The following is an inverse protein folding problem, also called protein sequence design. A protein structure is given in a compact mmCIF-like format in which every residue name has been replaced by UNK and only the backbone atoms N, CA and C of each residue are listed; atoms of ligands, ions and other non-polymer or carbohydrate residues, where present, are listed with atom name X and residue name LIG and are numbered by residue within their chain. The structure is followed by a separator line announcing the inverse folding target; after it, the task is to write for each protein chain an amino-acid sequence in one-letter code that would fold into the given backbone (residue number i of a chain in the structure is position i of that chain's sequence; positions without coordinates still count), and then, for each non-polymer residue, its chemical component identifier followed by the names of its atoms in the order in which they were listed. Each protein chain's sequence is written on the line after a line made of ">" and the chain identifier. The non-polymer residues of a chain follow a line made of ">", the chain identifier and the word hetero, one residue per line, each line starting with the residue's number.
data_IF_028252918648
#
_entry.id   IF_028252918648
#
_cell.length_a   1.000
_cell.length_b   1.000
_cell.length_c   1.000
_cell.angle_alpha   90.00
_cell.angle_beta   90.00
_cell.angle_gamma   90.00
#
_symmetry.space_group_name_H-M   'P 1'
#
loop_
_entity.id
_entity.type
_entity.pdbx_description
1 polymer ?
#
# COMPACT_ATOMS: atom_id res chain seq x y z
N UNK A 1 -6.90 -28.50 -0.64
CA UNK A 1 -7.20 -26.92 0.10
C UNK A 1 -6.63 -27.23 1.31
N UNK A 2 -5.70 -25.69 1.60
CA UNK A 2 -5.66 -25.43 2.75
C UNK A 2 -7.47 -25.19 3.62
N UNK A 3 -6.91 -25.84 4.79
CA UNK A 3 -8.08 -25.46 5.73
C UNK A 3 -8.51 -24.22 5.93
N UNK A 4 -9.38 -23.24 5.71
CA UNK A 4 -9.41 -21.91 6.09
C UNK A 4 -9.69 -21.83 7.60
N UNK A 5 -8.85 -20.85 7.76
CA UNK A 5 -8.89 -20.73 9.43
C UNK A 5 -10.36 -20.48 10.08
N UNK A 6 -10.68 -21.06 11.18
CA UNK A 6 -11.98 -20.91 11.54
C UNK A 6 -12.67 -20.21 11.75
N UNK A 7 -11.54 -18.89 12.73
CA UNK A 7 -12.15 -17.31 12.85
C UNK A 7 -12.25 -16.86 11.63
N UNK A 8 -11.82 -16.66 10.67
CA UNK A 8 -12.09 -15.97 9.38
C UNK A 8 -13.20 -16.53 8.93
N UNK A 9 -14.03 -18.13 8.38
CA UNK A 9 -14.95 -18.35 7.92
C UNK A 9 -16.00 -17.82 8.81
N UNK A 10 -15.89 -17.78 10.14
CA UNK A 10 -16.68 -17.56 11.13
C UNK A 10 -17.36 -15.89 11.05
N UNK A 11 -15.72 -14.93 10.58
CA UNK A 11 -16.32 -13.66 10.84
C UNK A 11 -16.76 -13.22 9.52
N UNK A 12 -16.19 -13.97 7.99
CA UNK A 12 -17.16 -14.19 6.63
C UNK A 12 -18.04 -14.26 6.69
N UNK A 13 -18.75 -15.17 7.33
CA UNK A 13 -20.15 -15.89 7.69
C UNK A 13 -20.65 -14.82 7.97
N UNK A 14 -20.60 -14.16 8.85
CA UNK A 14 -21.37 -13.04 9.98
C UNK A 14 -21.50 -12.29 9.04
N UNK A 15 -19.95 -11.53 8.37
CA UNK A 15 -20.30 -10.24 7.34
C UNK A 15 -20.89 -10.33 6.00
N UNK A 16 -20.76 -11.56 5.73
CA UNK A 16 -22.02 -12.27 4.20
C UNK A 16 -22.99 -11.75 4.55
N UNK A 17 -23.86 -12.20 6.26
CA UNK A 17 -25.02 -12.06 6.72
C UNK A 17 -25.58 -10.30 6.57
N UNK A 18 -24.84 -9.56 6.73
CA UNK A 18 -25.04 -8.22 7.23
C UNK A 18 -25.84 -7.64 5.65
N UNK A 19 -26.47 -7.32 5.98
CA UNK A 19 -26.97 -6.38 4.44
C UNK A 19 -27.00 -4.92 4.28
N UNK A 20 -26.35 -4.67 5.40
CA UNK A 20 -25.96 -2.99 6.02
C UNK A 20 -24.36 -2.80 5.58
N UNK A 21 -23.98 -2.06 4.88
CA UNK A 21 -22.28 -1.57 5.15
C UNK A 21 -22.25 -0.64 6.23
N UNK A 22 -21.47 -1.08 7.30
CA UNK A 22 -20.75 -0.44 8.34
C UNK A 22 -20.68 1.03 8.34
N UNK A 23 -21.14 2.05 9.16
CA UNK A 23 -21.36 3.44 9.21
C UNK A 23 -19.51 3.78 8.83
N UNK A 24 -19.90 4.91 7.72
CA UNK A 24 -18.83 5.16 7.57
C UNK A 24 -17.89 5.83 8.16
N UNK A 25 -18.47 6.56 9.29
CA UNK A 25 -18.58 7.49 10.28
C UNK A 25 -17.33 6.88 11.46
N UNK A 26 -17.50 5.06 11.61
CA UNK A 26 -16.96 4.80 12.14
C UNK A 26 -15.00 4.07 12.14
N UNK A 27 -14.92 4.36 10.93
CA UNK A 27 -13.34 3.44 9.75
C UNK A 27 -12.53 5.12 10.13
N UNK A 28 -11.89 5.22 11.28
CA UNK A 28 -10.64 6.25 12.03
C UNK A 28 -10.26 6.37 10.42
N UNK A 29 -9.56 7.68 9.62
CA UNK A 29 -9.42 8.31 8.10
C UNK A 29 -8.90 7.50 7.66
N UNK A 30 -10.19 6.74 6.95
CA UNK A 30 -10.47 5.60 5.24
C UNK A 30 -9.22 6.00 4.52
N UNK A 31 -7.90 6.43 4.36
CA UNK A 31 -7.05 6.16 3.65
C UNK A 31 -5.67 4.98 3.74
N UNK A 32 -5.45 4.82 2.37
CA UNK A 32 -4.44 4.31 2.53
C UNK A 32 -2.94 4.75 2.60
N UNK A 33 -2.11 4.28 3.47
CA UNK A 33 -0.64 4.25 3.80
C UNK A 33 0.12 4.35 2.57
N UNK A 34 0.02 3.48 1.56
CA UNK A 34 0.17 2.83 0.45
C UNK A 34 -0.32 2.96 -0.60
N UNK A 35 0.05 2.94 -1.96
CA UNK A 35 -0.88 2.88 -3.01
C UNK A 35 -1.46 1.33 -3.22
N UNK A 36 -2.70 1.41 -3.40
CA UNK A 36 -3.41 -0.09 -3.35
C UNK A 36 -2.52 -0.89 -4.48
N UNK A 37 -2.69 -1.56 -5.26
CA UNK A 37 -2.51 -2.62 -6.19
C UNK A 37 -2.92 -1.92 -7.44
N UNK A 38 -4.56 -1.52 -7.21
CA UNK A 38 -5.38 -1.69 -8.28
C UNK A 38 -5.10 0.39 -8.96
N UNK A 39 -4.38 0.91 -8.22
CA UNK A 39 -3.88 2.18 -8.63
C UNK A 39 -2.95 2.16 -9.50
N UNK A 40 -1.79 0.96 -9.56
CA UNK A 40 -1.18 0.64 -10.80
C UNK A 40 -1.82 -0.07 -11.78
N UNK A 41 -2.57 -1.49 -11.57
CA UNK A 41 -2.73 -2.36 -12.55
C UNK A 41 -4.13 -1.90 -13.25
N UNK A 42 -4.59 -1.35 -13.18
CA UNK A 42 -6.01 -0.88 -13.50
C UNK A 42 -5.74 -0.30 -14.45
N UNK A 43 -5.54 0.44 -15.20
CA UNK A 43 -5.28 0.75 -16.39
C UNK A 43 -4.95 -0.21 -17.72
N UNK A 44 -5.71 -0.06 -18.96
CA UNK A 44 -5.62 -0.74 -19.80
C UNK A 44 -4.36 -0.76 -20.79
N UNK A 45 -3.62 0.62 -20.42
CA UNK A 45 -2.40 0.47 -21.63
C UNK A 45 -1.80 0.15 -20.71
N UNK A 46 -0.39 -0.60 -21.21
CA UNK A 46 0.87 -1.38 -20.84
C UNK A 46 1.77 -0.22 -20.51
N UNK A 47 1.79 0.65 -21.41
CA UNK A 47 2.70 1.67 -21.11
C UNK A 47 2.49 2.75 -19.95
N UNK A 48 0.87 2.78 -19.47
CA UNK A 48 0.32 3.26 -18.45
C UNK A 48 0.85 2.62 -17.49
N UNK A 49 0.56 1.13 -17.03
CA UNK A 49 1.09 1.01 -15.77
C UNK A 49 2.64 1.10 -15.65
N UNK A 50 3.22 0.99 -16.64
CA UNK A 50 5.07 0.72 -16.81
C UNK A 50 5.03 2.12 -15.92
N UNK A 51 4.63 3.06 -16.15
CA UNK A 51 4.80 4.24 -15.83
C UNK A 51 4.25 4.37 -14.14
N UNK A 52 3.23 4.02 -14.02
CA UNK A 52 2.81 4.27 -12.72
C UNK A 52 3.77 3.09 -11.29
N UNK A 53 4.06 1.63 -11.84
CA UNK A 53 5.10 1.10 -11.76
C UNK A 53 6.59 1.98 -10.74
N UNK A 54 6.85 2.61 -12.11
CA UNK A 54 7.64 3.80 -12.08
C UNK A 54 7.60 4.68 -10.79
N UNK A 55 6.28 5.52 -11.26
CA UNK A 55 6.22 6.24 -10.15
C UNK A 55 6.29 6.09 -8.86
N UNK A 56 5.83 5.02 -8.43
CA UNK A 56 5.51 4.27 -7.33
C UNK A 56 7.03 3.77 -6.85
N UNK A 57 8.02 3.81 -7.59
CA UNK A 57 9.65 3.15 -7.46
C UNK A 57 10.35 4.45 -7.03
N UNK A 58 9.72 5.36 -7.45
CA UNK A 58 10.61 7.24 -7.23
C UNK A 58 10.43 7.57 -6.23
N UNK A 59 9.00 7.61 -5.88
CA UNK A 59 8.96 7.68 -3.99
C UNK A 59 8.05 6.72 -2.92
N UNK A 60 8.49 5.28 -3.34
CA UNK A 60 8.27 4.25 -2.58
C UNK A 60 9.69 5.09 -1.30
N UNK A 61 10.83 5.11 -1.15
CA UNK A 61 11.65 5.36 -0.42
C UNK A 61 11.14 6.57 0.59
N UNK A 62 10.80 7.51 -0.07
CA UNK A 62 9.80 8.24 0.93
C UNK A 62 8.66 8.28 1.78
N UNK A 63 8.10 7.31 0.46
CA UNK A 63 6.42 6.46 1.24
C UNK A 63 6.92 6.06 2.88
N UNK A 64 7.65 5.23 2.48
CA UNK A 64 7.95 3.63 3.50
C UNK A 64 9.07 4.14 4.74
N UNK A 65 9.92 5.59 4.55
CA UNK A 65 10.92 6.13 5.33
C UNK A 65 9.76 6.89 6.70
N UNK A 66 8.73 7.49 6.10
CA UNK A 66 7.50 8.45 7.04
C UNK A 66 6.68 7.20 7.94
N UNK A 67 6.74 5.79 7.23
CA UNK A 67 5.82 4.97 7.93
C UNK A 67 6.99 4.41 8.77
N UNK A 68 8.28 4.39 8.75
CA UNK A 68 9.36 3.86 9.83
C UNK A 68 9.20 5.09 10.74
N UNK A 69 8.98 6.11 10.45
CA UNK A 69 9.31 7.63 11.65
C UNK A 69 8.25 7.49 12.27
N UNK A 70 8.28 7.51 13.78
CA UNK A 70 7.35 7.19 14.86
C UNK A 70 6.65 8.74 14.83
N UNK A 71 7.58 9.81 15.11
CA UNK A 71 7.40 11.26 14.64
C UNK A 71 6.57 11.91 14.19
N UNK A 72 6.63 11.56 12.58
CA UNK A 72 5.94 11.63 11.18
C UNK A 72 5.02 11.24 11.34
N UNK A 73 3.89 11.61 10.86
CA UNK A 73 2.35 11.36 11.01
C UNK A 73 2.33 10.54 8.94
N UNK A 74 2.05 9.07 9.18
CA UNK A 74 1.90 8.41 7.94
C UNK A 74 1.01 9.47 7.14
N UNK A 75 0.99 8.89 5.18
CA UNK A 75 0.75 9.80 4.69
C UNK A 75 -0.75 8.70 4.42
N UNK A 76 -2.15 9.03 4.53
CA UNK A 76 -3.15 8.57 4.68
C UNK A 76 -3.94 9.11 3.46
N UNK A 77 -4.03 8.71 1.86
CA UNK A 77 -4.93 8.86 0.86
C UNK A 77 -5.80 8.15 0.28
N UNK A 78 -6.70 8.71 0.00
CA UNK A 78 -7.73 7.44 -0.79
C UNK A 78 -7.01 7.04 -2.34
N UNK A 79 -7.97 5.81 -2.80
CA UNK A 79 -7.79 5.54 -3.80
C UNK A 79 -7.38 6.64 -5.32
N UNK A 80 -8.49 7.62 -5.31
CA UNK A 80 -8.41 8.51 -6.31
C UNK A 80 -7.09 9.58 -6.02
N UNK A 81 -7.23 10.16 -4.93
CA UNK A 81 -5.38 10.58 -4.60
C UNK A 81 -3.94 9.69 -4.53
N UNK A 82 -4.61 8.79 -4.56
CA UNK A 82 -3.40 7.84 -4.80
C UNK A 82 -3.06 8.10 -6.03
N UNK A 83 -3.95 7.68 -6.81
CA UNK A 83 -3.77 7.44 -8.19
C UNK A 83 -3.36 8.85 -9.36
N UNK A 84 -4.43 9.98 -8.65
CA UNK A 84 -3.24 11.32 -9.28
C UNK A 84 -2.31 11.41 -8.82
N UNK A 85 -1.63 11.16 -7.11
CA UNK A 85 -0.55 11.45 -6.94
C UNK A 85 0.88 10.65 -7.80
N UNK A 86 0.54 9.48 -8.36
CA UNK A 86 1.43 8.33 -9.31
C UNK A 86 0.92 9.01 -10.92
N UNK A 87 -0.07 9.79 -11.07
CA UNK A 87 -0.24 10.49 -12.31
C UNK A 87 1.12 11.98 -12.47
N UNK A 88 0.61 12.36 -11.00
CA UNK A 88 1.95 13.53 -10.68
C UNK A 88 3.39 13.46 -11.29
N UNK A 89 3.51 12.14 -10.39
CA UNK A 89 5.18 11.61 -10.66
C UNK A 89 5.04 11.15 -11.88
N UNK A 90 4.74 10.45 -12.12
CA UNK A 90 4.65 10.05 -13.78
C UNK A 90 4.83 10.90 -14.81
N UNK A 91 4.37 11.92 -14.77
CA UNK A 91 4.28 13.56 -15.92
C UNK A 91 2.94 12.83 -16.70
N UNK A 92 2.20 12.11 -16.17
CA UNK A 92 1.00 11.22 -17.19
C UNK A 92 0.01 12.85 -17.30
N UNK A 93 0.37 13.89 -16.20
CA UNK A 93 -0.21 15.07 -15.98
C UNK A 93 0.29 16.45 -15.87
N UNK A 94 0.70 16.91 -16.95
CA UNK A 94 1.37 18.04 -17.18
C UNK A 94 0.39 19.42 -17.43
N UNK A 95 -1.28 19.22 -17.49
CA UNK A 95 -1.75 19.94 -17.32
C UNK A 95 -1.92 21.12 -16.06
N UNK A 96 -1.94 22.67 -16.09
CA UNK A 96 -2.31 23.76 -15.31
C UNK A 96 -3.24 23.24 -14.26
N UNK A 97 -3.75 23.59 -13.41
CA UNK A 97 -4.69 23.53 -12.28
C UNK A 97 -6.25 24.11 -13.33
N UNK A 98 -6.39 22.92 -13.86
CA UNK A 98 -8.18 23.50 -14.60
C UNK A 98 -8.87 23.20 -13.04
N UNK A 99 -9.82 24.33 -13.30
CA UNK A 99 -11.28 24.46 -12.37
C UNK A 99 -11.99 23.10 -12.08
N UNK A 100 -11.82 22.21 -13.27
CA UNK A 100 -12.47 20.90 -12.86
C UNK A 100 -11.79 20.24 -11.38
N UNK A 101 -12.37 19.48 -10.81
CA UNK A 101 -12.27 18.64 -9.73
C UNK A 101 -11.06 17.35 -9.58
N UNK A 102 -10.50 17.44 -11.36
CA UNK A 102 -9.65 16.64 -11.76
C UNK A 102 -8.05 17.38 -11.15
N UNK A 103 -8.23 18.33 -12.24
CA UNK A 103 -7.32 19.20 -11.92
C UNK A 103 -6.79 19.78 -10.55
N UNK A 104 -8.16 20.13 -10.04
CA UNK A 104 -7.62 20.67 -8.44
C UNK A 104 -6.75 19.22 -7.18
N UNK A 105 -7.37 17.67 -7.69
CA UNK A 105 -7.10 17.08 -7.42
C UNK A 105 -5.19 16.67 -7.60
N UNK A 106 -4.58 16.86 -8.88
CA UNK A 106 -3.62 16.78 -9.12
C UNK A 106 -2.51 17.99 -8.79
N UNK A 107 -3.56 19.19 -8.58
CA UNK A 107 -2.99 20.15 -8.00
C UNK A 107 -2.57 19.99 -6.52
N UNK A 108 -3.26 19.62 -5.78
CA UNK A 108 -3.27 19.13 -4.62
C UNK A 108 -2.34 17.71 -3.64
N UNK A 109 -2.14 16.94 -5.34
CA UNK A 109 -1.12 15.95 -4.94
C UNK A 109 0.05 16.49 -5.30
N UNK A 110 0.37 17.58 -6.08
CA UNK A 110 1.78 18.36 -6.23
C UNK A 110 2.12 18.69 -4.76
N UNK A 111 0.93 19.53 -4.31
CA UNK A 111 1.68 20.12 -2.87
C UNK A 111 1.80 19.05 -1.82
N UNK A 112 1.45 17.54 -1.96
CA UNK A 112 1.54 16.54 -1.15
C UNK A 112 2.98 16.17 -1.82
N UNK A 113 3.26 16.29 -2.88
CA UNK A 113 5.03 15.58 -3.22
C UNK A 113 5.79 16.53 -2.75
N UNK A 114 5.46 17.88 -3.08
CA UNK A 114 6.42 18.48 -2.21
C UNK A 114 6.43 18.80 -0.80
N UNK A 115 5.53 19.59 -0.47
CA UNK A 115 5.45 19.92 0.52
C UNK A 115 6.08 18.64 1.75
N UNK A 116 5.11 17.78 1.34
CA UNK A 116 5.09 16.43 2.68
C UNK A 116 5.97 15.43 2.29
N UNK A 117 6.19 15.29 0.91
CA UNK A 117 7.43 13.94 1.01
C UNK A 117 8.39 14.59 0.16
N UNK A 118 8.79 16.07 0.20
CA UNK A 118 9.84 16.70 0.29
C UNK A 118 10.72 16.30 -1.34
N UNK A 119 10.36 16.11 -2.41
CA UNK A 119 10.14 15.46 -3.27
C UNK A 119 9.86 16.98 -4.25
N UNK A 120 11.34 17.36 -4.75
CA UNK A 120 11.29 18.49 -5.76
C UNK A 120 11.32 18.10 -7.13
N UNK A 121 10.41 18.59 -7.90
CA UNK A 121 10.22 18.58 -9.05
C UNK A 121 11.05 18.92 -10.18
N UNK A 122 11.69 19.69 -9.90
CA UNK A 122 13.20 20.17 -10.62
C UNK A 122 13.40 18.75 -11.76
N UNK A 123 13.59 19.06 -13.15
CA UNK A 123 13.39 17.84 -14.69
C UNK A 123 14.09 16.96 -14.41
N UNK A 124 15.35 16.74 -13.35
CA UNK A 124 15.99 16.09 -12.86
C UNK A 124 15.33 14.78 -12.16
N UNK A 125 14.24 14.98 -11.49
CA UNK A 125 13.40 13.92 -11.02
C UNK A 125 13.00 12.71 -11.59
N UNK A 126 12.04 13.44 -12.48
CA UNK A 126 11.14 12.71 -13.52
C UNK A 126 12.10 11.86 -14.63
N UNK A 127 13.34 12.46 -15.04
CA UNK A 127 14.25 11.37 -15.58
C UNK A 127 14.96 11.07 -14.87
N UNK A 128 15.18 11.18 -13.33
CA UNK A 128 15.90 9.75 -12.80
C UNK A 128 15.42 8.51 -12.68
N UNK A 129 16.83 7.50 -12.68
CA UNK A 129 16.67 6.34 -12.72
C UNK A 129 15.70 5.86 -12.00
N UNK A 130 15.14 4.85 -12.40
CA UNK A 130 14.63 3.97 -10.97
C UNK A 130 15.51 2.70 -10.76
N UNK A 131 15.44 2.69 -9.53
CA UNK A 131 15.99 0.95 -9.16
C UNK A 131 14.86 0.43 -8.33
N UNK A 132 14.94 -1.44 -8.12
CA UNK A 132 14.53 -2.28 -7.64
C UNK A 132 15.32 -3.19 -7.19
N UNK A 133 16.06 -3.43 -5.32
CA UNK A 133 16.44 -3.65 -4.84
C UNK A 133 18.25 -4.31 -5.45
N UNK A 134 18.57 -2.43 -6.07
CA UNK A 134 19.83 -2.15 -6.60
C UNK A 134 19.71 -2.36 -8.19
N UNK A 135 18.90 -2.94 -8.54
CA UNK A 135 18.97 -3.35 -9.99
C UNK A 135 18.40 -2.21 -10.71
N UNK A 136 18.52 -1.91 -11.86
CA UNK A 136 17.99 -0.43 -12.51
C UNK A 136 17.12 -1.27 -13.29
N UNK A 137 15.58 -0.50 -13.17
CA UNK A 137 14.41 -0.68 -14.66
C UNK A 137 14.38 -0.13 -15.47
N UNK A 138 14.27 -1.08 -16.51
CA UNK A 138 14.03 -0.46 -17.79
C UNK A 138 13.59 0.51 -18.47
N UNK A 139 13.96 2.00 -18.94
CA UNK A 139 12.96 3.23 -19.26
C UNK A 139 11.92 2.77 -20.00
N UNK A 140 11.50 1.47 -21.19
CA UNK A 140 10.81 1.37 -21.61
C UNK A 140 10.12 -0.01 -21.38
N UNK A 141 8.85 0.23 -21.31
CA UNK A 141 7.87 -0.88 -21.37
C UNK A 141 7.91 -1.53 -19.93
N UNK A 142 7.02 -2.67 -18.94
CA UNK A 142 6.85 -3.42 -17.40
C UNK A 142 7.97 -3.26 -17.18
N UNK A 143 8.28 -4.03 -15.79
CA UNK A 143 9.33 -3.80 -15.08
C UNK A 143 8.72 -5.33 -15.20
N UNK A 144 10.23 -6.37 -15.10
CA UNK A 144 10.52 -8.30 -15.16
C UNK A 144 8.93 -8.66 -14.40
N UNK A 145 8.44 -9.60 -14.93
CA UNK A 145 7.51 -10.13 -13.72
C UNK A 145 7.61 -10.30 -12.31
N UNK A 146 8.97 -10.80 -12.52
CA UNK A 146 9.46 -10.76 -10.96
C UNK A 146 9.54 -9.60 -10.02
N UNK A 147 9.98 -8.74 -10.68
CA UNK A 147 10.10 -7.14 -9.67
C UNK A 147 8.34 -7.01 -9.96
N UNK A 148 7.60 -7.25 -10.91
CA UNK A 148 6.10 -6.48 -10.85
C UNK A 148 5.58 -7.17 -9.82
N UNK A 149 5.59 -8.58 -9.76
CA UNK A 149 4.62 -9.35 -8.44
C UNK A 149 5.45 -8.98 -6.88
N UNK A 150 7.00 -8.53 -6.68
CA UNK A 150 7.48 -8.38 -5.96
C UNK A 150 7.13 -6.66 -5.24
N UNK A 151 6.97 -6.27 -6.02
CA UNK A 151 5.89 -4.51 -5.98
C UNK A 151 4.79 -5.04 -5.64
N UNK A 152 3.89 -5.56 -5.87
CA UNK A 152 2.45 -5.83 -5.55
C UNK A 152 2.28 -6.47 -4.67
N UNK A 153 3.10 -7.59 -4.24
CA UNK A 153 3.15 -7.64 -2.99
C UNK A 153 3.67 -7.24 -2.00
N UNK A 154 4.45 -6.09 -1.98
CA UNK A 154 4.85 -5.63 -1.02
C UNK A 154 3.84 -4.05 -0.47
N UNK A 155 2.78 -3.70 -1.76
CA UNK A 155 1.93 -3.00 -1.46
C UNK A 155 0.74 -3.73 -0.98
N UNK A 156 0.25 -5.21 -1.23
CA UNK A 156 -0.76 -5.85 -0.35
C UNK A 156 -0.23 -5.86 1.07
N UNK A 157 0.68 -6.60 1.33
CA UNK A 157 0.95 -6.59 2.77
C UNK A 157 1.18 -5.57 3.67
N UNK A 158 1.60 -4.29 3.00
CA UNK A 158 1.97 -3.39 3.72
C UNK A 158 0.46 -2.48 3.81
N UNK A 159 -0.75 -2.97 3.22
CA UNK A 159 -2.06 -2.28 3.14
C UNK A 159 -2.80 -3.47 3.94
N UNK A 160 -2.17 -4.18 3.74
CA UNK A 160 -3.35 -5.24 5.18
C UNK A 160 -2.69 -5.10 6.29
N UNK A 161 -2.08 -5.12 6.55
CA UNK A 161 -1.04 -4.84 7.91
C UNK A 161 -1.71 -3.68 8.29
N UNK A 162 -1.74 -2.88 7.91
CA UNK A 162 -2.00 -1.20 8.54
C UNK A 162 -3.89 -1.57 8.77
N UNK A 163 -4.27 -2.21 7.24
CA UNK A 163 -5.93 -1.93 7.74
C UNK A 163 -6.25 -3.13 8.93
N UNK A 164 -5.37 -4.12 8.97
CA UNK A 164 -5.32 -5.09 10.17
C UNK A 164 -5.33 -4.13 11.47
N UNK A 165 -4.43 -3.07 11.96
CA UNK A 165 -3.88 -2.83 12.92
C UNK A 165 -4.74 -1.40 13.01
N UNK A 166 -5.82 -0.79 11.99
CA UNK A 166 -6.98 -0.05 12.03
C UNK A 166 -8.06 -0.70 12.70
N UNK A 167 -8.28 -1.74 12.09
CA UNK A 167 -9.45 -2.74 12.33
C UNK A 167 -9.48 -3.30 13.82
N UNK A 168 -8.17 -3.37 14.03
CA UNK A 168 -7.97 -4.36 16.02
C UNK A 168 -7.68 -3.20 16.51
N UNK A 169 -7.35 -1.27 16.42
CA UNK A 169 -7.65 -0.55 17.11
C UNK A 169 -9.23 0.14 17.53
N UNK A 170 -10.42 -0.33 16.49
CA UNK A 170 -11.55 -0.16 16.71
C UNK A 170 -11.99 -1.54 17.28
N UNK A 171 -12.02 -2.47 17.04
CA UNK A 171 -12.31 -3.42 17.91
C UNK A 171 -11.84 -3.94 19.32
N UNK A 172 -10.74 -2.90 19.67
CA UNK A 172 -10.27 -3.08 21.23
C UNK A 172 -11.13 -2.47 22.30
N UNK A 173 -11.38 -3.68 23.33
CA UNK A 173 -11.91 -3.96 23.87
C UNK A 173 -11.16 -4.31 25.52
N UNK A 174 -10.20 -4.43 25.20
CA UNK A 174 -9.17 -4.97 26.28
C UNK A 174 -8.49 -4.20 27.64
N UNK A 175 -9.37 -3.33 27.29
CA UNK A 175 -8.12 -2.09 27.98
C UNK A 175 -6.86 -2.04 28.56
N UNK A 176 -6.35 -2.23 27.24
CA UNK A 176 -4.68 -2.79 27.15
C UNK A 176 -4.57 -1.10 26.62
N UNK A 177 -2.93 -1.07 27.19
CA UNK A 177 -2.80 0.04 26.77
C UNK A 177 -2.21 -0.01 25.10
N UNK A 178 -2.77 1.20 24.29
CA UNK A 178 -2.33 1.07 22.99
C UNK A 178 -1.10 0.71 22.18
N UNK A 179 0.04 1.29 23.08
CA UNK A 179 1.58 0.60 22.80
C UNK A 179 1.55 -1.02 23.21
N UNK A 180 1.13 -1.59 24.01
CA UNK A 180 1.26 -2.87 24.53
C UNK A 180 0.62 -3.86 23.52
N UNK A 181 -1.12 -3.32 23.04
CA UNK A 181 -1.48 -3.91 21.72
C UNK A 181 -1.07 -4.04 21.00
N UNK A 182 -0.68 -2.94 20.31
CA UNK A 182 0.30 -2.41 19.14
C UNK A 182 1.44 -3.32 18.82
N UNK A 183 2.01 -3.62 20.43
CA UNK A 183 2.86 -4.66 20.28
C UNK A 183 2.78 -6.11 20.00
N UNK A 184 1.68 -6.65 20.59
CA UNK A 184 1.22 -7.79 20.11
C UNK A 184 0.64 -8.10 18.66
N UNK A 185 -0.03 -7.19 18.27
CA UNK A 185 -0.44 -6.62 16.48
C UNK A 185 0.84 -7.38 15.94
N UNK A 186 2.00 -6.13 16.14
CA UNK A 186 3.22 -6.81 15.30
C UNK A 186 4.19 -7.95 16.00
N UNK A 187 3.80 -8.77 16.40
CA UNK A 187 3.98 -10.08 16.74
C UNK A 187 3.66 -10.98 15.94
N UNK A 188 2.46 -10.59 15.42
CA UNK A 188 1.98 -11.24 14.47
C UNK A 188 2.64 -11.25 12.72
N UNK A 189 3.74 -10.80 12.50
CA UNK A 189 4.63 -10.54 11.56
C UNK A 189 5.93 -11.22 11.60
N UNK A 190 7.03 -11.37 10.69
CA UNK A 190 7.97 -11.34 10.51
C UNK A 190 8.46 -9.84 10.13
N UNK A 191 9.35 -9.46 10.83
CA UNK A 191 10.35 -8.07 10.90
C UNK A 191 9.35 -7.19 11.41
N UNK A 192 9.41 -5.70 11.02
CA UNK A 192 8.93 -4.65 11.47
C UNK A 192 7.36 -4.11 10.49
N UNK A 193 6.08 -4.11 11.21
CA UNK A 193 4.99 -3.91 10.38
C UNK A 193 5.15 -2.99 9.12
N UNK A 194 6.11 -2.28 9.04
CA UNK A 194 6.57 -0.99 7.68
C UNK A 194 7.45 -1.90 7.12
N UNK A 195 8.09 -3.42 7.55
CA UNK A 195 9.26 -3.98 6.48
C UNK A 195 8.31 -4.94 6.28
N UNK A 196 8.22 -5.22 4.98
CA UNK A 196 8.37 -6.47 3.74
C UNK A 196 9.07 -7.17 3.85
N UNK A 197 9.04 -8.71 3.89
CA UNK A 197 10.24 -9.25 3.37
C UNK A 197 9.91 -10.16 2.07
N UNK A 198 10.41 -9.08 0.65
CA UNK A 198 10.50 -9.35 -0.32
C UNK A 198 10.68 -10.51 -1.29
N UNK A 199 11.33 -11.41 -0.16
CA UNK A 199 11.31 -13.03 -0.40
C UNK A 199 10.81 -13.77 -0.21
N UNK A 200 9.20 -13.52 0.94
CA UNK A 200 7.92 -13.74 0.73
C UNK A 200 7.39 -13.56 -0.47
N UNK A 201 7.71 -12.64 -1.34
CA UNK A 201 6.23 -12.31 -2.57
C UNK A 201 6.95 -13.89 -3.62
N UNK A 202 7.55 -14.89 -3.20
CA UNK A 202 7.19 -15.80 -3.95
C UNK A 202 6.75 -17.49 -3.39
N UNK A 203 6.26 -16.99 -1.97
CA UNK A 203 5.87 -18.08 -0.58
C UNK A 203 4.48 -17.44 -0.52
N UNK A 204 3.74 -18.60 0.62
CA UNK A 204 2.68 -18.68 0.85
C UNK A 204 1.72 -17.61 -0.30
N UNK A 205 1.15 -16.61 -0.01
CA UNK A 205 -0.02 -15.59 -0.45
C UNK A 205 0.29 -15.45 -1.96
N UNK A 206 2.00 -15.35 -1.91
CA UNK A 206 2.54 -14.98 -3.25
C UNK A 206 2.52 -15.66 -3.91
N UNK A 207 2.69 -16.89 -4.23
CA UNK A 207 3.21 -17.99 -4.87
C UNK A 207 2.09 -18.41 -5.97
N UNK A 208 2.54 -18.23 -6.99
CA UNK A 208 1.96 -18.87 -8.38
C UNK A 208 1.28 -20.20 -8.09
N UNK A 209 1.86 -21.22 -7.34
CA UNK A 209 1.27 -22.80 -6.86
C UNK A 209 0.53 -22.36 -5.01
N UNK A 210 -0.17 -22.27 -4.85
CA UNK A 210 -0.77 -22.45 -3.40
C UNK A 210 -0.43 -23.24 -2.63
N UNK A 211 -0.17 -24.05 -3.48
CA UNK A 211 0.13 -25.93 -2.70
C UNK A 211 1.22 -26.17 -1.75
N UNK A 212 2.63 -25.44 -1.91
CA UNK A 212 3.83 -25.65 -1.40
C UNK A 212 3.96 -25.02 -0.51
N UNK A 213 3.71 -24.40 0.91
CA UNK A 213 4.74 -23.68 2.00
C UNK A 213 3.76 -23.07 3.26
N UNK A 214 4.09 -24.09 4.30
CA UNK A 214 3.47 -23.53 5.34
C UNK A 214 4.16 -22.28 5.77
N UNK A 215 3.51 -20.93 5.80
CA UNK A 215 4.33 -19.96 6.85
C UNK A 215 2.54 -19.78 7.63
N UNK A 216 2.80 -20.36 8.60
CA UNK A 216 1.32 -20.02 9.48
C UNK A 216 1.45 -19.30 10.52
N UNK A 217 0.57 -17.88 9.83
CA UNK A 217 0.27 -16.86 10.75
C UNK A 217 0.54 -17.09 12.28
N UNK A 218 1.12 -17.34 13.20
CA UNK A 218 0.55 -17.69 14.57
C UNK A 218 0.18 -16.67 15.31
N UNK A 219 -1.33 -16.12 14.92
CA UNK A 219 -1.10 -14.82 15.75
C UNK A 219 -2.60 -15.31 16.47
N UNK A 220 -2.39 -15.74 18.19
CA UNK A 220 -3.26 -15.91 18.94
C UNK A 220 -3.18 -14.18 19.97
N UNK A 221 -4.25 -13.66 19.56
CA UNK A 221 -4.46 -12.14 20.42
C UNK A 221 -5.64 -12.63 20.91
N UNK A 222 -5.47 -12.79 22.59
CA UNK A 222 -6.54 -12.68 23.30
C UNK A 222 -7.30 -11.48 23.88
#
# INVERSE_FOLDING_TARGET
>A
MPKAVHAWVKSLSILASRKVAPPRDSVADGGFVVPPPRCIVSPAQEHIVATLFKSWLRIRDSVLSRLHTPQVAPIKLSNKCWRSLLDVVGGLHTGSASETRSGMRHADMRDVLENTLRIDKGGSFMDAPVYWEGKLIGSDGLPDASVARAVLWELCELNFRHELEALDGVLDESKMAWTDRNTLVNQCWVGLVNQVNIAEATQGLGQLLWSIGRHSYRCSIK
#
